data_IF_394428078822
#
_entry.id   IF_394428078822
#
_cell.length_a   1.000
_cell.length_b   1.000
_cell.length_c   1.000
_cell.angle_alpha   90.00
_cell.angle_beta   90.00
_cell.angle_gamma   90.00
#
_symmetry.space_group_name_H-M   'P 1'
#
loop_
_entity.id
_entity.type
_entity.pdbx_description
1 polymer ?
#
# COMPACT_ATOMS: atom_id res chain seq x y z
N UNK A 1 -4.21 -12.95 21.51
CA UNK A 1 -3.69 -13.62 20.48
C UNK A 1 -2.50 -12.46 19.83
N UNK A 2 -1.56 -12.84 19.94
CA UNK A 2 -0.64 -11.86 19.49
C UNK A 2 -0.59 -11.92 17.99
N UNK A 3 -1.25 -10.53 17.59
CA UNK A 3 -1.26 -10.60 15.67
C UNK A 3 -0.25 -10.95 15.50
N UNK A 4 -0.16 -12.08 14.45
CA UNK A 4 0.86 -13.02 13.40
C UNK A 4 1.30 -11.71 12.71
N UNK A 5 2.49 -11.65 13.35
CA UNK A 5 3.57 -10.45 12.55
C UNK A 5 3.37 -10.61 11.12
N UNK A 6 2.59 -9.91 10.45
CA UNK A 6 2.20 -9.58 9.07
C UNK A 6 3.72 -8.93 8.63
N UNK A 7 4.04 -9.52 7.10
CA UNK A 7 4.86 -8.23 6.09
C UNK A 7 4.38 -6.53 6.74
N UNK A 8 3.13 -6.45 6.28
CA UNK A 8 3.18 -5.05 6.01
C UNK A 8 3.50 -4.23 7.72
N UNK A 9 2.64 -5.58 9.00
CA UNK A 9 3.29 -5.17 10.30
C UNK A 9 4.80 -4.90 10.58
N UNK A 10 5.42 -5.22 10.08
CA UNK A 10 7.06 -5.64 10.06
C UNK A 10 7.41 -4.42 9.58
N UNK A 11 7.37 -3.95 8.15
CA UNK A 11 7.21 -2.52 7.46
C UNK A 11 6.87 -1.31 8.62
N UNK A 12 5.70 -1.32 8.97
CA UNK A 12 5.16 -0.56 10.37
C UNK A 12 5.64 -0.45 11.11
N UNK A 13 6.67 -1.36 11.75
CA UNK A 13 7.58 -1.49 12.71
C UNK A 13 8.86 -0.69 12.73
N UNK A 14 9.58 -0.46 11.56
CA UNK A 14 10.52 0.16 11.02
C UNK A 14 10.45 1.94 11.04
N UNK A 15 9.11 2.40 11.31
CA UNK A 15 8.85 4.04 11.45
C UNK A 15 7.79 3.64 12.94
N UNK A 16 8.42 3.78 14.21
CA UNK A 16 8.21 3.59 15.35
C UNK A 16 7.49 4.67 15.79
N UNK A 17 8.22 6.51 15.05
CA UNK A 17 7.45 7.47 15.19
C UNK A 17 5.67 7.99 15.24
N UNK A 18 5.63 6.81 14.03
CA UNK A 18 4.26 6.66 13.36
C UNK A 18 3.39 5.99 14.68
N UNK A 19 2.18 6.87 15.02
CA UNK A 19 1.80 5.96 15.79
C UNK A 19 0.57 5.20 15.02
N UNK A 20 0.36 3.80 15.57
CA UNK A 20 -0.70 2.90 15.00
C UNK A 20 -1.82 3.71 14.71
N UNK A 21 -2.33 3.33 13.53
CA UNK A 21 -3.97 3.36 12.98
C UNK A 21 -4.92 2.66 13.71
N UNK A 22 -5.89 2.78 14.15
CA UNK A 22 -7.17 1.48 14.45
C UNK A 22 -7.74 1.40 13.48
N UNK A 23 -8.55 0.10 13.14
CA UNK A 23 -9.63 -0.04 12.26
C UNK A 23 -9.18 0.51 10.82
N UNK A 24 -10.30 0.72 10.49
CA UNK A 24 -10.35 0.93 8.53
C UNK A 24 -9.01 2.14 8.36
N UNK A 25 -8.76 2.82 8.73
CA UNK A 25 -7.60 3.40 8.66
C UNK A 25 -6.29 2.44 8.59
N UNK A 26 -5.88 1.51 9.00
CA UNK A 26 -5.01 0.82 9.59
C UNK A 26 -5.09 -0.14 8.32
N UNK A 27 -6.14 -0.57 7.86
CA UNK A 27 -6.20 -1.47 6.74
C UNK A 27 -5.73 -1.02 5.00
N UNK A 28 -6.39 0.38 5.16
CA UNK A 28 -6.11 1.17 4.22
C UNK A 28 -4.56 1.74 3.88
N UNK A 29 -3.64 1.83 5.41
CA UNK A 29 -2.24 1.62 5.10
C UNK A 29 -1.83 0.51 4.27
N UNK A 30 -1.74 -0.62 5.17
CA UNK A 30 -1.53 -2.17 5.08
C UNK A 30 -1.66 -2.32 3.32
N UNK A 31 -2.79 -1.88 3.20
CA UNK A 31 -3.42 -2.25 1.68
C UNK A 31 -2.55 -1.46 0.68
N UNK A 32 -1.95 0.16 0.95
CA UNK A 32 -0.90 0.80 -0.21
C UNK A 32 0.28 0.21 0.21
N UNK A 33 0.76 0.17 1.65
CA UNK A 33 2.33 -0.57 1.26
C UNK A 33 2.20 -2.07 0.61
N UNK A 34 1.27 -2.59 1.03
CA UNK A 34 1.45 -4.69 -0.17
C UNK A 34 0.91 -3.85 -1.61
N UNK A 35 0.36 -2.55 -2.02
CA UNK A 35 0.03 -2.18 -3.29
C UNK A 35 2.17 -1.44 -3.83
N UNK A 36 2.22 -0.48 -3.02
CA UNK A 36 3.56 -0.10 -3.37
C UNK A 36 4.46 -1.12 -3.55
N UNK A 37 4.86 -2.10 -2.75
CA UNK A 37 5.79 -3.15 -2.73
C UNK A 37 5.29 -4.32 -3.63
N UNK A 38 4.01 -4.34 -4.51
CA UNK A 38 3.60 -5.15 -5.86
C UNK A 38 3.85 -4.46 -6.92
N UNK A 39 3.92 -3.12 -6.96
CA UNK A 39 4.35 -2.64 -8.03
C UNK A 39 5.75 -2.96 -8.82
N UNK A 40 5.36 -3.28 -10.26
CA UNK A 40 7.04 -3.57 -10.86
C UNK A 40 7.70 -2.55 -11.56
N UNK A 41 8.79 -2.23 -10.72
CA UNK A 41 9.50 -0.95 -10.88
C UNK A 41 10.31 -1.31 -11.80
N UNK A 42 10.96 -2.16 -12.12
CA UNK A 42 12.00 -2.58 -13.55
C UNK A 42 11.18 -2.34 -14.90
N UNK A 43 9.93 -2.97 -14.97
CA UNK A 43 9.27 -3.21 -16.23
C UNK A 43 8.00 -2.45 -16.21
N UNK A 44 7.30 -1.83 -15.37
CA UNK A 44 6.01 -1.45 -15.78
C UNK A 44 6.07 0.03 -16.21
N UNK A 45 5.58 0.82 -16.44
CA UNK A 45 4.72 2.27 -16.58
C UNK A 45 5.63 3.31 -15.62
N UNK A 46 5.57 3.00 -14.27
CA UNK A 46 5.61 3.56 -12.98
C UNK A 46 7.16 3.36 -13.01
N UNK A 47 8.00 2.36 -13.93
CA UNK A 47 9.32 2.66 -13.96
C UNK A 47 9.91 3.35 -14.72
N UNK A 48 9.25 4.20 -15.84
CA UNK A 48 9.74 5.40 -16.49
C UNK A 48 10.45 6.40 -15.56
N UNK A 49 11.46 7.19 -15.82
CA UNK A 49 11.60 8.16 -15.28
C UNK A 49 10.86 9.51 -14.69
N UNK A 50 10.16 9.87 -15.68
CA UNK A 50 9.42 10.47 -15.06
C UNK A 50 8.08 10.10 -14.93
N UNK A 51 7.94 9.21 -14.40
CA UNK A 51 6.32 8.83 -13.91
C UNK A 51 7.38 8.51 -12.17
N UNK A 52 8.16 7.90 -12.40
CA UNK A 52 8.99 8.04 -10.86
C UNK A 52 9.23 9.41 -9.86
N UNK A 53 9.32 10.30 -10.62
CA UNK A 53 9.79 11.48 -9.90
C UNK A 53 8.06 11.97 -9.63
N UNK A 54 7.32 12.08 -10.19
CA UNK A 54 5.61 11.94 -9.56
C UNK A 54 5.08 11.21 -8.72
N UNK A 55 5.62 10.23 -8.91
CA UNK A 55 5.11 8.36 -8.23
C UNK A 55 4.26 8.76 -6.75
N UNK A 56 5.11 9.26 -5.68
CA UNK A 56 3.89 9.93 -4.59
C UNK A 56 3.05 10.95 -5.01
N UNK A 57 2.92 11.97 -5.87
CA UNK A 57 2.42 13.13 -5.69
C UNK A 57 1.41 13.06 -6.48
N UNK A 58 1.34 11.99 -8.01
CA UNK A 58 0.76 12.42 -8.70
C UNK A 58 0.48 10.82 -8.82
N UNK A 59 0.90 10.12 -9.21
CA UNK A 59 0.87 8.74 -10.28
C UNK A 59 -0.30 8.04 -8.53
N UNK A 60 0.38 7.58 -7.90
CA UNK A 60 -0.05 6.95 -6.86
C UNK A 60 -1.12 7.45 -6.22
N UNK A 61 -1.32 8.63 -5.58
CA UNK A 61 -2.60 8.94 -5.06
C UNK A 61 -3.82 9.37 -6.44
N UNK A 62 -3.11 9.82 -7.35
CA UNK A 62 -4.27 9.83 -8.29
C UNK A 62 -4.94 8.13 -9.17
N UNK A 63 -4.16 7.29 -9.28
CA UNK A 63 -4.74 6.20 -9.33
C UNK A 63 -5.71 5.58 -7.97
N UNK A 64 -5.01 5.68 -7.11
CA UNK A 64 -5.65 5.28 -5.97
C UNK A 64 -7.03 5.70 -5.27
N UNK A 65 -7.22 6.87 -5.55
CA UNK A 65 -8.07 7.33 -5.45
C UNK A 65 -9.41 7.26 -6.56
N UNK A 66 -8.78 7.39 -7.76
CA UNK A 66 -9.98 7.36 -9.43
C UNK A 66 -10.67 5.74 -8.79
N UNK A 67 -9.79 4.54 -8.38
CA UNK A 67 -10.00 3.67 -7.74
C UNK A 67 -11.18 3.16 -6.69
N UNK A 68 -10.79 4.02 -5.80
CA UNK A 68 -11.41 3.97 -4.64
C UNK A 68 -12.79 4.80 -4.98
N UNK A 69 -12.88 5.66 -5.88
CA UNK A 69 -14.73 6.64 -6.12
C UNK A 69 -15.05 5.79 -7.14
N UNK A 70 -14.62 4.40 -7.46
CA UNK A 70 -15.18 3.16 -8.84
C UNK A 70 -16.06 2.40 -7.70
N UNK A 71 -15.05 1.75 -6.78
CA UNK A 71 -15.43 0.43 -6.05
C UNK A 71 -16.37 0.78 -5.19
N UNK A 72 -17.36 -0.18 -4.61
CA UNK A 72 -17.68 -0.81 -3.51
C UNK A 72 -17.38 -1.56 -3.14
N UNK A 73 -16.25 -2.47 -3.37
CA UNK A 73 -15.81 -3.74 -2.37
C UNK A 73 -14.27 -3.60 -2.68
N UNK A 74 -13.77 -4.00 -1.68
CA UNK A 74 -12.21 -3.87 -1.73
C UNK A 74 -11.90 -4.86 -2.55
N UNK A 75 -12.41 -6.13 -2.98
CA UNK A 75 -11.66 -6.62 -4.01
C UNK A 75 -11.62 -6.11 -5.43
N UNK A 76 -12.83 -5.27 -5.97
CA UNK A 76 -12.90 -4.22 -7.01
C UNK A 76 -11.69 -3.68 -6.84
N UNK A 77 -11.71 -2.60 -5.77
CA UNK A 77 -11.37 -1.50 -5.62
C UNK A 77 -9.66 -1.97 -6.28
N UNK A 78 -8.95 -2.90 -5.27
CA UNK A 78 -7.75 -3.82 -5.35
C UNK A 78 -7.37 -4.04 -6.98
N UNK A 79 -8.29 -4.93 -7.49
CA UNK A 79 -8.34 -5.07 -8.81
C UNK A 79 -7.94 -3.95 -9.99
N UNK A 80 -8.61 -2.98 -9.81
CA UNK A 80 -8.52 -2.00 -11.06
C UNK A 80 -7.30 -1.18 -10.02
N UNK A 81 -6.90 -0.51 -9.29
CA UNK A 81 -5.78 -0.36 -8.67
C UNK A 81 -4.65 -1.03 -9.13
N UNK A 82 -4.54 -1.85 -9.20
CA UNK A 82 -3.52 -2.77 -9.79
C UNK A 82 -3.16 -2.72 -11.65
N UNK A 83 -4.46 -3.17 -11.60
CA UNK A 83 -4.10 -2.66 -13.32
C UNK A 83 -3.48 -1.79 -13.44
N UNK A 84 -3.98 -0.52 -13.14
CA UNK A 84 -4.12 0.78 -13.56
C UNK A 84 -2.22 1.00 -13.22
N UNK A 85 -1.92 0.47 -11.96
CA UNK A 85 -0.56 0.80 -11.78
C UNK A 85 0.25 -0.51 -11.91
N UNK A 86 0.05 -1.43 -12.31
CA UNK A 86 1.30 -2.78 -13.04
C UNK A 86 1.64 -3.02 -11.96
N UNK A 87 0.59 -3.25 -10.83
CA UNK A 87 0.94 -3.84 -9.48
C UNK A 87 0.24 -5.68 -9.78
N UNK A 88 1.27 -6.22 -10.20
CA UNK A 88 0.98 -7.91 -10.27
C UNK A 88 0.26 -8.30 -8.73
N UNK A 89 -0.27 -9.39 -8.66
CA UNK A 89 -0.56 -10.30 -7.25
C UNK A 89 0.75 -10.68 -6.41
N UNK A 90 0.70 -10.60 -5.15
CA UNK A 90 2.04 -10.58 -4.78
C UNK A 90 2.47 -12.09 -5.03
N UNK A 91 4.06 -12.18 -5.06
CA UNK A 91 4.32 -13.58 -5.36
C UNK A 91 4.90 -14.21 -4.29
N UNK A 92 5.39 -13.56 -2.65
CA UNK A 92 5.11 -13.84 -1.31
C UNK A 92 4.46 -14.58 -1.17
N UNK A 93 4.69 -15.96 -0.43
CA UNK A 93 3.43 -16.45 0.06
C UNK A 93 2.45 -15.77 1.26
N UNK A 94 3.44 -14.95 2.03
CA UNK A 94 2.87 -13.52 3.76
C UNK A 94 2.30 -12.56 3.25
N UNK A 95 2.80 -11.97 1.73
CA UNK A 95 1.92 -10.66 1.13
C UNK A 95 0.20 -11.57 0.87
N UNK A 96 -0.01 -12.90 0.18
CA UNK A 96 -0.69 -13.21 -0.51
C UNK A 96 -1.99 -13.29 0.91
N UNK A 97 -1.02 -13.64 2.03
CA UNK A 97 -1.84 -14.87 2.71
C UNK A 97 -2.72 -12.98 3.36
N UNK A 98 -1.45 -12.28 3.43
CA UNK A 98 -2.16 -10.88 4.11
C UNK A 98 -3.08 -9.80 3.63
N UNK A 99 -2.99 -9.73 2.24
CA UNK A 99 -4.04 -9.37 1.04
C UNK A 99 -4.90 -10.21 1.47
N UNK A 100 -5.14 -11.34 1.48
CA UNK A 100 -6.80 -12.38 1.44
C UNK A 100 -7.46 -11.82 2.74
N UNK A 101 -6.46 -11.43 3.66
CA UNK A 101 -7.35 -10.76 5.35
C UNK A 101 -7.77 -9.72 5.27
N UNK A 102 -7.07 -9.08 4.14
CA UNK A 102 -7.05 -7.53 4.34
C UNK A 102 -8.36 -7.04 3.68
N UNK A 103 -8.39 -7.75 2.55
CA UNK A 103 -9.81 -7.69 1.71
C UNK A 103 -11.07 -8.52 2.04
N UNK A 104 -10.84 -9.20 3.02
CA UNK A 104 -11.98 -9.56 3.87
C UNK A 104 -12.77 -8.36 4.59
N UNK A 105 -11.71 -7.39 4.86
CA UNK A 105 -12.37 -6.17 6.09
C UNK A 105 -13.61 -5.83 5.30
N UNK A 106 -14.22 -4.67 6.15
CA UNK A 106 -15.57 -4.14 5.80
C UNK A 106 -15.15 -2.99 4.81
N UNK A 107 -15.74 -3.21 3.32
CA UNK A 107 -14.95 -2.45 2.38
C UNK A 107 -15.56 -0.87 2.03
N UNK A 108 -16.51 -0.26 2.60
CA UNK A 108 -17.10 1.25 2.82
C UNK A 108 -16.25 1.95 3.23
N UNK A 109 -16.17 1.62 5.03
CA UNK A 109 -15.19 2.26 5.74
C UNK A 109 -13.72 2.07 5.67
N UNK A 110 -13.08 1.06 4.42
CA UNK A 110 -11.86 1.89 4.08
C UNK A 110 -11.52 2.39 2.90
N UNK A 111 -12.13 2.21 2.28
CA UNK A 111 -12.89 2.55 1.09
C UNK A 111 -12.95 4.43 1.04
N UNK A 112 -13.70 4.63 2.03
CA UNK A 112 -13.74 6.11 2.50
C UNK A 112 -12.19 6.81 3.05
N UNK A 113 -11.76 5.94 3.84
CA UNK A 113 -10.48 6.35 4.26
C UNK A 113 -9.74 6.62 2.89
N UNK A 114 -9.85 5.41 1.87
CA UNK A 114 -9.08 6.22 0.88
C UNK A 114 -9.65 7.19 -0.22
N UNK A 115 -10.63 7.57 -0.12
CA UNK A 115 -11.42 8.99 -0.78
C UNK A 115 -11.07 9.93 -0.12
N UNK A 116 -11.24 10.02 1.27
CA UNK A 116 -11.42 11.58 2.23
C UNK A 116 -9.96 11.48 2.60
N UNK A 117 -9.58 10.49 3.21
CA UNK A 117 -7.87 10.92 3.88
C UNK A 117 -6.89 10.46 3.52
N UNK A 118 -7.13 9.88 2.00
CA UNK A 118 -5.86 9.49 1.47
C UNK A 118 -4.33 10.51 0.92
N UNK A 119 -4.17 11.64 1.04
CA UNK A 119 -3.02 12.68 1.22
C UNK A 119 -2.26 11.80 2.38
N UNK A 120 -3.05 12.16 3.57
CA UNK A 120 -2.29 11.67 4.98
C UNK A 120 -1.93 9.93 4.83
N UNK A 121 -2.53 9.37 4.33
CA UNK A 121 -2.60 7.62 4.20
C UNK A 121 -1.08 7.60 3.49
N UNK A 122 -0.99 8.68 2.55
CA UNK A 122 0.07 8.35 1.42
C UNK A 122 1.19 8.63 2.16
N UNK A 123 1.60 9.91 2.67
CA UNK A 123 2.13 10.59 3.41
C UNK A 123 2.87 9.35 4.56
N UNK A 124 2.04 8.90 5.06
CA UNK A 124 2.69 7.46 6.11
C UNK A 124 3.38 6.40 5.23
N UNK A 125 2.51 5.46 4.41
CA UNK A 125 3.01 4.83 3.70
C UNK A 125 4.71 5.27 3.22
N UNK A 126 4.48 6.48 2.28
CA UNK A 126 6.22 7.12 2.43
C UNK A 126 7.25 7.10 3.41
N UNK A 127 6.88 7.38 4.29
CA UNK A 127 7.21 7.39 5.80
C UNK A 127 7.99 6.21 6.17
N UNK A 128 7.04 5.46 5.92
CA UNK A 128 7.32 3.36 5.64
C UNK A 128 8.45 3.56 5.18
N UNK A 129 8.42 3.76 3.98
CA UNK A 129 8.75 3.21 2.28
C UNK A 129 9.99 3.34 2.66
N UNK A 130 10.86 4.94 3.19
CA UNK A 130 12.00 5.44 3.40
C UNK A 130 12.75 4.47 3.92
N UNK A 131 12.13 4.12 5.42
CA UNK A 131 12.38 3.76 6.62
C UNK A 131 12.57 1.76 5.89
N UNK A 132 12.25 1.39 5.36
CA UNK A 132 11.98 0.10 4.76
C UNK A 132 13.19 0.00 3.97
N UNK A 133 13.39 1.11 3.09
CA UNK A 133 14.29 1.28 2.37
C UNK A 133 15.57 1.47 3.03
N UNK A 134 16.00 2.19 4.49
CA UNK A 134 17.36 2.42 4.46
C UNK A 134 17.90 1.01 5.16
N UNK A 135 16.77 0.45 6.26
CA UNK A 135 17.23 -0.82 6.77
C UNK A 135 17.86 -1.49 5.53
N UNK A 136 16.92 -1.88 4.60
CA UNK A 136 17.37 -2.77 3.30
C UNK A 136 18.81 -2.28 2.91
N UNK A 137 19.63 -1.02 2.80
CA UNK A 137 20.69 -0.55 2.58
C UNK A 137 21.76 -0.68 3.37
N UNK A 138 21.35 -0.66 5.26
CA UNK A 138 21.98 -0.97 6.22
C UNK A 138 22.19 -2.45 6.21
N UNK A 139 21.20 -3.32 5.83
CA UNK A 139 22.09 -4.82 5.91
C UNK A 139 22.40 -5.22 4.24
N UNK A 140 22.39 -4.52 3.58
CA UNK A 140 23.40 -4.52 2.55
C UNK A 140 24.97 -4.74 2.51
N UNK A 141 25.88 -5.91 2.54
CA UNK A 141 26.94 -6.10 2.99
C UNK A 141 27.97 -5.00 2.13
#
# INVERSE_FOLDING_TARGET
MPEAQTPTRTWQALAPELPPLPGPADTAERLLLLLHYGIDWDTSWVAEPRHRKTYWDEALPGRVRRAAYRADTLDRWWSDVCGTLGAPAPRQRDRRLELATLLCQPSIPVIDELRHKLPARILRVRIIAEAVAEKRNADRP
#
